data_IF_514483850964
#
_entry.id   IF_514483850964
#
_cell.length_a   1.000
_cell.length_b   1.000
_cell.length_c   1.000
_cell.angle_alpha   90.00
_cell.angle_beta   90.00
_cell.angle_gamma   90.00
#
_symmetry.space_group_name_H-M   'P 1'
#
loop_
_entity.id
_entity.type
_entity.pdbx_description
1 polymer ?
#
# COMPACT_ATOMS: atom_id res chain seq x y z
N UNK A 1 3.81 0.35 -18.92
CA UNK A 1 3.29 0.09 -18.35
C UNK A 1 3.60 -0.48 -16.97
N UNK A 2 5.08 -1.30 -16.86
CA UNK A 2 5.08 -1.81 -16.17
C UNK A 2 5.64 -0.23 -15.19
N UNK A 3 6.35 0.82 -15.73
CA UNK A 3 7.28 1.79 -15.32
C UNK A 3 6.32 2.43 -14.48
N UNK A 4 4.93 2.70 -15.55
CA UNK A 4 3.89 4.05 -14.79
C UNK A 4 3.41 3.11 -13.28
N UNK A 5 3.70 1.83 -12.93
CA UNK A 5 3.20 1.07 -11.54
C UNK A 5 4.87 1.22 -10.43
N UNK A 6 5.43 1.41 -11.08
CA UNK A 6 7.30 1.27 -10.61
C UNK A 6 7.04 3.21 -9.83
N UNK A 7 6.69 3.78 -10.52
CA UNK A 7 6.80 5.24 -10.34
C UNK A 7 5.93 5.41 -9.13
N UNK A 8 4.49 4.97 -9.37
CA UNK A 8 3.51 5.24 -8.48
C UNK A 8 4.08 4.17 -6.53
N UNK A 9 4.90 3.02 -6.75
CA UNK A 9 5.04 3.02 -5.54
C UNK A 9 6.51 3.58 -5.23
N UNK A 10 7.21 4.14 -6.12
CA UNK A 10 8.63 4.93 -5.23
C UNK A 10 8.05 6.40 -4.46
N UNK A 11 7.00 7.14 -5.55
CA UNK A 11 6.38 8.09 -4.24
C UNK A 11 5.97 7.45 -3.23
N UNK A 12 4.82 6.48 -3.27
CA UNK A 12 4.26 5.95 -1.72
C UNK A 12 5.19 5.74 -0.53
N UNK A 13 6.27 4.64 -1.37
CA UNK A 13 7.53 4.31 -0.28
C UNK A 13 7.94 5.80 0.73
N UNK A 14 8.54 6.89 -0.64
CA UNK A 14 9.26 7.60 -0.10
C UNK A 14 8.58 9.03 1.10
N UNK A 15 7.31 8.89 0.49
CA UNK A 15 6.05 9.64 1.63
C UNK A 15 6.37 8.50 2.78
N UNK A 16 6.37 7.50 2.79
CA UNK A 16 6.27 6.57 4.30
C UNK A 16 7.43 6.50 5.17
N UNK A 17 8.73 6.91 4.20
CA UNK A 17 9.99 6.56 4.80
C UNK A 17 10.42 7.81 5.88
N UNK A 18 9.46 9.14 5.41
CA UNK A 18 9.09 10.51 6.47
C UNK A 18 8.46 10.62 7.19
N UNK A 19 7.60 9.42 7.75
CA UNK A 19 6.88 9.74 8.90
C UNK A 19 7.66 8.40 10.40
N UNK A 20 8.67 9.15 10.59
CA UNK A 20 9.19 8.37 11.70
C UNK A 20 8.48 7.34 13.08
N UNK A 21 7.44 7.53 12.93
CA UNK A 21 6.18 6.23 13.59
C UNK A 21 4.83 6.73 12.61
N UNK A 22 4.20 5.81 12.30
CA UNK A 22 3.20 5.57 11.63
C UNK A 22 2.18 5.10 12.66
N UNK A 23 0.83 5.86 12.99
CA UNK A 23 -0.26 5.64 13.75
C UNK A 23 -1.26 4.25 12.85
N UNK A 24 -1.73 3.52 13.97
CA UNK A 24 -3.26 2.43 13.33
C UNK A 24 -3.74 3.16 12.33
N UNK A 25 -4.58 4.27 12.42
CA UNK A 25 -5.20 4.74 11.84
C UNK A 25 -4.48 5.17 10.20
N UNK A 26 -3.26 5.84 10.77
CA UNK A 26 -2.40 6.10 9.12
C UNK A 26 -2.22 4.89 8.48
N UNK A 27 -1.99 3.63 8.84
CA UNK A 27 -1.83 2.61 8.03
C UNK A 27 -2.94 1.83 7.42
N UNK A 28 -4.26 2.22 8.15
CA UNK A 28 -5.25 2.37 7.81
C UNK A 28 -6.12 2.38 6.45
N UNK A 29 -5.81 4.04 6.65
CA UNK A 29 -5.70 5.08 6.02
C UNK A 29 -5.08 4.56 4.33
N UNK A 30 -3.91 4.43 4.69
CA UNK A 30 -3.24 4.28 3.38
C UNK A 30 -3.59 2.73 2.90
N UNK A 31 -3.96 1.77 3.33
CA UNK A 31 -4.13 0.21 3.03
C UNK A 31 -5.32 0.55 1.90
N UNK A 32 -6.57 1.57 2.46
CA UNK A 32 -7.80 1.94 1.87
C UNK A 32 -7.16 2.13 0.26
N UNK A 33 -6.29 3.31 0.38
CA UNK A 33 -6.18 4.16 -0.63
C UNK A 33 -5.08 3.09 -1.94
N UNK A 34 -4.02 2.06 -1.43
CA UNK A 34 -3.82 1.02 -1.63
C UNK A 34 -4.61 0.42 -2.58
N UNK A 35 -5.46 -0.57 -1.65
CA UNK A 35 -6.72 -0.97 -2.21
C UNK A 35 -7.51 -0.70 -3.50
N UNK A 36 -7.85 0.74 -3.66
CA UNK A 36 -8.44 1.45 -4.71
C UNK A 36 -7.97 1.39 -5.50
N UNK A 37 -6.70 1.53 -5.71
CA UNK A 37 -5.06 1.53 -6.68
C UNK A 37 -5.61 0.56 -7.66
N UNK A 38 -5.16 -0.60 -6.87
CA UNK A 38 -4.89 -1.89 -7.16
C UNK A 38 -6.25 -1.98 -8.13
N UNK A 39 -7.29 -2.21 -7.31
CA UNK A 39 -8.69 -2.50 -7.78
C UNK A 39 -8.82 -2.02 -9.45
N UNK A 40 -8.64 -0.24 -9.46
CA UNK A 40 -8.69 0.51 -10.88
C UNK A 40 -7.74 -0.09 -11.48
N UNK A 41 -6.71 -1.00 -11.12
CA UNK A 41 -5.80 -1.78 -12.31
C UNK A 41 -5.92 -3.04 -12.57
N UNK A 42 -7.60 -3.32 -12.28
CA UNK A 42 -7.83 -4.52 -13.17
C UNK A 42 -7.38 -5.88 -12.00
N UNK A 43 -6.69 -5.51 -11.31
CA UNK A 43 -5.75 -6.52 -10.10
C UNK A 43 -6.97 -7.56 -9.36
N UNK A 44 -7.16 -8.48 -9.70
CA UNK A 44 -7.78 -9.24 -9.04
C UNK A 44 -8.03 -9.53 -7.21
N UNK A 45 -9.58 -9.70 -6.91
CA UNK A 45 -9.80 -9.42 -5.35
C UNK A 45 -8.89 -10.48 -4.59
N UNK A 46 -9.01 -11.55 -4.99
CA UNK A 46 -8.22 -12.24 -4.09
C UNK A 46 -6.50 -12.02 -3.97
N UNK A 47 -5.88 -11.40 -4.77
CA UNK A 47 -4.48 -10.59 -5.01
C UNK A 47 -4.79 -9.53 -4.25
N UNK A 48 -5.38 -8.98 -4.29
CA UNK A 48 -5.64 -7.43 -3.60
C UNK A 48 -5.96 -7.64 -1.99
N UNK A 49 -6.52 -8.84 -1.37
CA UNK A 49 -6.81 -9.34 -0.11
C UNK A 49 -5.33 -9.50 0.61
N UNK A 50 -4.61 -10.46 0.01
CA UNK A 50 -3.93 -11.02 0.11
C UNK A 50 -2.66 -9.96 0.49
N UNK A 51 -2.39 -9.09 -0.63
CA UNK A 51 -1.37 -8.08 -0.77
C UNK A 51 -1.46 -7.31 0.19
N UNK A 52 -2.61 -6.73 0.88
CA UNK A 52 -3.13 -5.81 1.70
C UNK A 52 -2.83 -6.08 3.37
N UNK A 53 -3.07 -7.60 3.19
CA UNK A 53 -3.06 -8.36 4.42
C UNK A 53 -1.69 -8.47 5.12
N UNK A 54 -0.68 -8.81 4.21
CA UNK A 54 0.62 -8.76 4.03
C UNK A 54 1.03 -7.64 4.45
N UNK A 55 0.91 -6.78 4.03
CA UNK A 55 1.06 -4.96 4.25
C UNK A 55 0.66 -4.67 5.67
N UNK A 56 -0.45 -4.86 5.81
CA UNK A 56 -0.80 -4.00 7.23
C UNK A 56 -0.02 -5.28 8.90
N UNK A 57 -0.07 -6.28 8.26
CA UNK A 57 0.75 -7.50 9.42
C UNK A 57 2.86 -6.72 9.35
N UNK A 58 3.19 -6.76 8.14
CA UNK A 58 4.12 -6.03 8.37
C UNK A 58 4.59 -4.69 8.62
N UNK A 59 3.92 -4.11 8.65
CA UNK A 59 3.56 -2.25 9.18
C UNK A 59 3.49 -2.50 11.06
N UNK A 60 2.36 -3.59 10.89
CA UNK A 60 2.41 -3.69 12.63
C UNK A 60 3.38 -4.22 13.76
N UNK A 61 4.09 -4.80 12.81
CA UNK A 61 5.60 -5.81 13.38
C UNK A 61 7.01 -4.73 13.23
N UNK A 62 6.67 -3.83 13.02
CA UNK A 62 7.80 -2.44 12.51
C UNK A 62 7.66 -1.77 13.51
#
# INVERSE_FOLDING_TARGET
MFDTLSDRLDKVFTSLRGKGRLSEADIDATAREIRIALLEADVALPVVKAFIGAVKERARSA
#
